data_IF_396560348733
#
_entry.id   IF_396560348733
#
_cell.length_a   1.000
_cell.length_b   1.000
_cell.length_c   1.000
_cell.angle_alpha   90.00
_cell.angle_beta   90.00
_cell.angle_gamma   90.00
#
_symmetry.space_group_name_H-M   'P 1'
#
loop_
_entity.id
_entity.type
_entity.pdbx_description
1 polymer ?
#
# COMPACT_ATOMS: atom_id res chain seq x y z
N UNK A 1 23.83 -3.42 5.43
CA UNK A 1 22.91 -4.74 5.29
C UNK A 1 21.68 -3.95 4.23
N UNK A 2 21.50 -4.33 3.29
CA UNK A 2 20.77 -3.91 2.57
C UNK A 2 18.99 -3.49 3.43
N UNK A 3 18.08 -2.64 3.34
CA UNK A 3 17.24 -2.42 3.61
C UNK A 3 16.07 -3.25 2.73
N UNK A 4 15.15 -4.07 3.25
CA UNK A 4 14.18 -5.43 3.29
C UNK A 4 12.83 -4.42 3.05
N UNK A 5 12.17 -3.80 2.14
CA UNK A 5 10.67 -3.55 2.24
C UNK A 5 9.66 -5.12 2.42
N UNK A 6 8.87 -4.38 3.38
CA UNK A 6 7.61 -5.42 4.07
C UNK A 6 6.58 -4.95 2.41
N UNK A 7 6.62 -6.28 1.86
CA UNK A 7 5.47 -6.47 0.79
C UNK A 7 4.20 -7.64 1.06
N UNK A 8 3.05 -6.98 1.09
CA UNK A 8 2.19 -8.28 1.26
C UNK A 8 1.13 -7.77 0.26
N UNK A 9 0.14 -9.10 -0.31
CA UNK A 9 -0.91 -8.87 -1.09
C UNK A 9 -1.48 -9.75 -0.53
N UNK A 10 -2.87 -8.83 0.48
CA UNK A 10 -3.58 -10.08 1.16
C UNK A 10 -5.20 -9.92 0.69
N UNK A 11 -5.90 -10.58 1.09
CA UNK A 11 -7.38 -10.48 1.80
C UNK A 11 -7.93 -9.60 2.78
N UNK A 12 -6.96 -10.13 4.01
CA UNK A 12 -7.61 -9.77 4.93
C UNK A 12 -7.21 -8.10 5.32
N UNK A 13 -7.67 -7.42 6.03
CA UNK A 13 -7.39 -6.10 6.58
C UNK A 13 -6.52 -5.90 7.42
N UNK A 14 -5.75 -4.60 7.84
CA UNK A 14 -4.65 -4.40 7.82
C UNK A 14 -5.29 -3.44 9.42
N UNK A 15 -4.08 -3.14 9.95
CA UNK A 15 -4.34 -2.24 11.34
C UNK A 15 -2.84 -1.16 11.01
N UNK A 16 -3.10 -0.15 10.64
CA UNK A 16 -2.41 1.02 10.50
C UNK A 16 -1.42 0.92 11.81
N UNK A 17 -2.10 1.05 13.02
CA UNK A 17 -0.79 1.43 14.43
C UNK A 17 0.05 0.40 14.00
N UNK A 18 -0.43 -0.97 14.11
CA UNK A 18 0.27 -2.15 14.51
C UNK A 18 1.26 -1.92 13.29
N UNK A 19 1.07 -1.65 12.06
CA UNK A 19 2.09 -2.02 10.76
C UNK A 19 3.13 -0.43 11.47
N UNK A 20 3.09 0.15 11.66
CA UNK A 20 3.71 1.22 11.98
C UNK A 20 4.54 0.67 13.65
N UNK A 21 3.91 0.18 14.45
CA UNK A 21 4.89 -0.21 15.75
C UNK A 21 5.89 -1.73 14.92
N UNK A 22 5.49 -2.34 14.08
CA UNK A 22 6.08 -3.37 13.48
C UNK A 22 7.73 -2.39 12.81
N UNK A 23 7.43 -1.63 12.14
CA UNK A 23 8.64 -0.92 11.76
C UNK A 23 9.38 -0.21 12.24
N UNK A 24 9.25 0.44 13.25
CA UNK A 24 10.03 1.32 14.14
C UNK A 24 10.28 0.90 15.41
N UNK A 25 10.22 -0.47 15.49
CA UNK A 25 10.26 -1.28 16.95
C UNK A 25 11.93 -0.64 17.16
N UNK A 26 12.50 -0.70 18.24
CA UNK A 26 13.78 -0.55 18.72
C UNK A 26 14.80 0.36 17.90
N UNK A 27 14.11 1.11 16.80
CA UNK A 27 14.68 1.92 15.81
C UNK A 27 15.02 3.36 16.11
N UNK A 28 15.85 4.15 15.97
CA UNK A 28 16.61 5.65 16.45
C UNK A 28 16.80 6.30 15.34
N UNK A 29 16.74 5.74 14.27
CA UNK A 29 16.89 6.72 12.93
C UNK A 29 16.35 7.54 12.32
N UNK A 30 15.22 6.54 12.38
CA UNK A 30 13.72 6.90 11.73
C UNK A 30 13.36 8.50 12.20
N UNK A 31 13.47 9.67 11.42
CA UNK A 31 12.95 11.03 11.72
C UNK A 31 11.81 11.23 10.89
N UNK A 32 11.06 10.31 10.13
CA UNK A 32 10.04 11.06 9.58
C UNK A 32 9.20 9.96 8.77
N UNK A 33 7.79 9.59 9.04
CA UNK A 33 7.10 8.68 9.02
C UNK A 33 5.89 8.89 8.39
N UNK A 34 5.91 8.24 6.69
CA UNK A 34 4.41 9.15 5.71
C UNK A 34 3.29 8.13 5.96
N UNK A 35 2.38 7.79 5.95
CA UNK A 35 1.82 6.73 5.82
C UNK A 35 0.34 7.64 4.53
N UNK A 36 -0.04 6.69 3.62
CA UNK A 36 -1.00 6.60 2.56
C UNK A 36 -2.12 5.27 3.02
N UNK A 37 -3.22 5.76 2.94
CA UNK A 37 -4.47 4.38 3.37
C UNK A 37 -5.66 5.17 2.15
N UNK A 38 -5.61 3.87 0.99
CA UNK A 38 -6.49 4.09 0.47
C UNK A 38 -7.65 3.62 0.60
N UNK A 39 -8.76 3.74 0.24
CA UNK A 39 -10.00 3.24 0.71
C UNK A 39 -11.12 3.25 -0.07
N UNK A 40 -12.17 2.18 -0.43
CA UNK A 40 -12.80 2.05 -0.98
C UNK A 40 -13.80 3.40 -0.99
N UNK A 41 -14.32 4.12 -2.12
CA UNK A 41 -15.26 4.96 -2.22
C UNK A 41 -16.49 4.77 -2.76
N UNK A 42 -17.70 4.46 -1.97
CA UNK A 42 -18.83 4.73 -3.27
C UNK A 42 -19.25 6.07 -3.48
N UNK A 43 -18.72 6.16 -5.04
CA UNK A 43 -18.78 7.32 -5.49
C UNK A 43 -20.49 7.04 -6.29
N UNK A 44 -21.39 8.20 -5.46
CA UNK A 44 -23.07 8.19 -6.03
C UNK A 44 -23.71 7.45 -5.18
N UNK A 45 -23.40 6.68 -4.30
CA UNK A 45 -24.38 6.05 -3.35
C UNK A 45 -24.61 4.92 -4.29
N UNK A 46 -24.14 4.38 -5.08
CA UNK A 46 -24.44 3.23 -5.69
C UNK A 46 -23.69 1.38 -5.80
N UNK A 47 -22.87 1.85 -5.17
CA UNK A 47 -21.44 0.79 -5.22
C UNK A 47 -22.12 0.31 -3.80
N UNK A 48 -22.43 -1.00 -4.03
CA UNK A 48 -22.35 -2.28 -3.27
C UNK A 48 -21.09 -3.32 -2.63
N UNK A 49 -20.10 -3.44 -3.59
CA UNK A 49 -18.90 -3.63 -3.04
C UNK A 49 -17.87 -4.03 -4.74
N UNK A 50 -16.88 -3.58 -4.01
CA UNK A 50 -15.39 -4.01 -4.91
C UNK A 50 -14.99 -4.70 -4.74
N UNK A 51 -14.44 -5.66 -6.23
CA UNK A 51 -13.53 -6.80 -6.21
C UNK A 51 -12.67 -6.52 -6.83
N UNK A 52 -11.05 -6.45 -6.29
CA UNK A 52 -10.06 -6.72 -6.74
C UNK A 52 -9.29 -7.84 -7.29
N UNK A 53 -8.82 -8.05 -8.60
CA UNK A 53 -8.34 -9.46 -8.71
C UNK A 53 -6.67 -9.16 -8.99
N UNK A 54 -6.19 -10.17 -8.81
CA UNK A 54 -4.85 -9.94 -9.06
C UNK A 54 -3.75 -11.34 -9.49
N UNK A 55 -2.74 -11.41 -10.58
CA UNK A 55 -2.19 -12.99 -10.56
C UNK A 55 -1.03 -12.98 -9.28
N UNK A 56 -1.25 -14.10 -8.36
CA UNK A 56 -0.60 -14.27 -7.05
C UNK A 56 0.78 -14.78 -7.60
N UNK A 57 1.48 -14.15 -7.15
CA UNK A 57 3.13 -13.79 -6.76
C UNK A 57 3.85 -12.90 -8.09
N UNK A 58 2.69 -12.03 -9.04
CA UNK A 58 2.98 -11.65 -9.86
C UNK A 58 2.78 -10.22 -9.28
N UNK A 59 1.85 -10.08 -8.57
CA UNK A 59 2.02 -8.48 -8.05
C UNK A 59 2.55 -8.44 -6.70
N UNK A 60 2.80 -9.62 -6.10
CA UNK A 60 3.92 -9.39 -5.09
C UNK A 60 5.57 -9.02 -5.58
N UNK A 61 5.88 -9.49 -6.49
CA UNK A 61 6.99 -9.56 -7.24
C UNK A 61 6.87 -8.01 -7.72
N UNK A 62 6.26 -7.31 -8.16
CA UNK A 62 6.25 -6.29 -8.79
C UNK A 62 6.04 -4.92 -8.11
N UNK A 63 5.45 -5.30 -7.08
CA UNK A 63 4.89 -4.33 -6.12
C UNK A 63 6.50 -4.41 -5.17
N UNK A 64 7.14 -5.35 -4.87
CA UNK A 64 8.55 -5.44 -4.03
C UNK A 64 9.57 -5.18 -4.89
N UNK A 65 9.74 -5.09 -6.04
CA UNK A 65 10.46 -4.24 -7.58
C UNK A 65 10.76 -3.07 -7.48
N UNK A 66 9.46 -1.99 -7.11
CA UNK A 66 8.91 -1.07 -7.01
C UNK A 66 9.61 -0.69 -6.01
N UNK A 67 9.26 -0.75 -4.47
CA UNK A 67 9.68 -0.87 -3.09
C UNK A 67 11.09 -0.85 -3.11
N UNK A 68 11.99 -1.66 -3.64
CA UNK A 68 13.23 -1.56 -3.47
C UNK A 68 14.01 -0.12 -4.37
N UNK A 69 13.20 -0.08 -5.51
CA UNK A 69 13.62 0.93 -6.20
C UNK A 69 13.53 2.13 -5.20
N UNK A 70 12.17 2.22 -4.73
CA UNK A 70 11.85 3.46 -3.50
C UNK A 70 12.96 3.62 -2.50
N UNK A 71 13.06 2.82 -2.22
CA UNK A 71 14.21 2.95 -0.86
C UNK A 71 15.65 3.10 -1.28
N UNK A 72 16.09 2.55 -2.21
CA UNK A 72 17.48 2.86 -3.17
C UNK A 72 17.38 5.00 -3.57
N UNK A 73 16.36 4.86 -4.28
CA UNK A 73 16.67 6.25 -4.73
C UNK A 73 16.53 7.24 -4.10
N UNK A 74 15.00 7.29 -2.93
CA UNK A 74 14.68 8.22 -1.76
C UNK A 74 15.72 7.74 -0.55
N UNK A 75 16.68 6.97 -0.68
CA UNK A 75 17.23 6.86 0.81
C UNK A 75 16.21 6.29 2.02
N UNK A 76 15.11 5.54 1.65
CA UNK A 76 14.54 5.18 2.84
C UNK A 76 14.75 4.12 4.49
N UNK A 77 14.14 4.41 5.20
CA UNK A 77 14.70 3.56 6.24
C UNK A 77 13.96 2.39 6.84
N UNK A 78 12.75 2.15 6.15
CA UNK A 78 11.59 1.28 5.64
C UNK A 78 10.64 1.94 4.67
N UNK A 79 9.67 1.07 4.67
CA UNK A 79 8.65 0.69 3.60
C UNK A 79 8.20 -0.49 3.60
N UNK A 80 6.54 -0.18 3.81
CA UNK A 80 5.39 -1.18 3.76
C UNK A 80 4.47 -1.24 2.77
N UNK A 81 4.30 -1.95 2.01
CA UNK A 81 2.90 -2.04 1.25
C UNK A 81 2.36 -3.21 0.98
N UNK A 82 1.27 -2.87 1.49
CA UNK A 82 0.05 -3.87 1.83
C UNK A 82 -1.30 -3.66 0.72
N UNK A 83 -1.30 -4.27 -0.13
CA UNK A 83 -2.20 -4.11 -1.05
C UNK A 83 -3.29 -5.42 -0.90
N UNK A 84 -4.64 -5.30 -0.51
CA UNK A 84 -6.03 -6.11 -0.55
C UNK A 84 -6.41 -6.32 -1.98
N UNK A 85 -6.62 -7.70 -2.25
CA UNK A 85 -7.24 -8.45 -3.37
C UNK A 85 -9.09 -9.06 -2.72
N UNK A 86 -9.84 -9.41 -3.76
CA UNK A 86 -10.95 -9.79 -3.36
C UNK A 86 -12.12 -8.80 -2.91
N UNK A 87 -12.94 -9.16 -2.35
CA UNK A 87 -14.56 -8.24 -2.23
C UNK A 87 -13.99 -7.62 -1.14
N UNK A 88 -14.01 -5.92 -1.33
CA UNK A 88 -13.60 -4.82 -0.53
C UNK A 88 -15.21 -3.76 -0.56
N UNK A 89 -15.85 -3.66 0.70
CA UNK A 89 -17.32 -3.20 0.44
C UNK A 89 -16.68 -1.57 0.90
N UNK A 90 -17.53 -0.70 0.45
CA UNK A 90 -17.15 0.99 1.17
C UNK A 90 -16.98 1.12 2.07
N UNK A 91 -15.85 2.00 2.17
CA UNK A 91 -15.50 2.49 3.66
C UNK A 91 -14.25 1.57 3.74
N UNK A 92 -13.94 0.28 3.26
CA UNK A 92 -12.93 -0.65 3.86
C UNK A 92 -11.73 -0.36 3.23
N UNK A 93 -10.79 -0.41 4.03
CA UNK A 93 -9.02 -0.24 3.42
C UNK A 93 -9.25 -1.14 1.94
N UNK A 94 -8.44 -0.47 1.08
CA UNK A 94 -7.79 -1.00 -0.08
C UNK A 94 -5.98 -1.67 0.14
N UNK A 95 -5.77 -0.35 0.26
CA UNK A 95 -3.99 -0.06 0.30
C UNK A 95 -3.30 0.82 1.25
N UNK A 96 -2.23 0.14 1.92
CA UNK A 96 -1.80 0.86 2.36
C UNK A 96 -0.36 1.11 2.26
N UNK A 97 0.18 2.12 2.49
CA UNK A 97 1.97 2.54 1.83
C UNK A 97 2.56 3.20 3.31
N UNK A 98 3.47 2.26 4.06
CA UNK A 98 4.00 3.25 4.90
C UNK A 98 5.43 3.50 4.43
N UNK A 99 6.51 5.18 4.72
CA UNK A 99 7.75 5.39 4.13
C UNK A 99 8.33 5.83 5.56
N UNK A 100 9.23 5.77 6.02
CA UNK A 100 10.31 5.82 6.77
C UNK A 100 11.56 6.43 6.40
N UNK A 101 11.80 7.62 7.00
CA UNK A 101 13.26 8.26 6.12
C UNK A 101 13.82 8.61 7.90
N UNK A 102 15.02 9.34 7.73
CA UNK A 102 15.80 10.26 8.66
C UNK A 102 15.04 11.89 8.30
N UNK A 103 14.32 12.04 7.37
CA UNK A 103 14.00 13.46 7.47
C UNK A 103 12.77 13.52 6.16
N UNK A 104 11.65 14.31 6.94
CA UNK A 104 10.44 14.17 5.73
C UNK A 104 10.18 14.27 4.18
N UNK A 105 11.01 14.68 3.81
CA UNK A 105 11.52 15.15 2.09
C UNK A 105 10.99 13.44 1.63
N UNK A 106 12.37 13.15 2.11
CA UNK A 106 12.57 11.40 1.54
C UNK A 106 10.92 10.65 2.01
N UNK A 107 10.75 10.76 3.06
CA UNK A 107 9.23 9.75 3.09
C UNK A 107 8.25 10.18 2.09
N UNK A 108 7.91 11.55 2.56
CA UNK A 108 6.76 11.96 1.54
C UNK A 108 7.39 11.26 -0.07
N UNK A 109 8.58 11.57 -0.66
CA UNK A 109 8.89 11.31 -1.87
C UNK A 109 8.53 10.13 -1.77
N UNK A 110 8.81 9.09 -1.26
CA UNK A 110 9.04 8.00 -1.78
C UNK A 110 7.84 7.23 -1.29
N UNK A 111 6.93 7.76 -0.56
CA UNK A 111 4.72 7.13 -0.22
C UNK A 111 5.19 7.55 -1.90
N UNK A 112 5.26 8.99 -2.54
CA UNK A 112 4.22 8.98 -3.29
C UNK A 112 4.79 7.67 -4.57
N UNK A 113 6.06 7.74 -4.90
CA UNK A 113 6.20 7.18 -5.95
C UNK A 113 6.13 6.07 -5.50
N UNK A 114 6.01 4.92 -4.60
CA UNK A 114 5.10 4.18 -4.48
C UNK A 114 3.55 3.83 -5.00
N UNK A 115 2.98 4.96 -4.62
CA UNK A 115 1.55 4.98 -4.75
C UNK A 115 1.13 5.24 -6.27
N UNK A 116 1.75 6.61 -6.77
CA UNK A 116 2.28 6.16 -8.24
C UNK A 116 1.92 5.21 -9.27
N UNK A 117 3.32 3.89 -8.59
CA UNK A 117 2.95 2.68 -9.18
C UNK A 117 2.07 1.98 -8.80
N UNK A 118 1.32 1.75 -7.77
CA UNK A 118 0.08 0.97 -7.26
C UNK A 118 -1.11 1.55 -8.05
N UNK A 119 -1.20 2.78 -8.17
CA UNK A 119 -2.43 3.47 -8.97
C UNK A 119 -2.79 3.19 -10.47
N UNK A 120 -1.14 3.56 -11.13
CA UNK A 120 -0.75 3.93 -12.68
C UNK A 120 -0.42 2.10 -13.12
N UNK A 121 0.41 0.92 -12.92
CA UNK A 121 1.27 0.33 -12.74
C UNK A 121 1.11 -1.16 -12.15
N UNK A 122 0.46 -1.11 -11.28
CA UNK A 122 0.17 -2.64 -10.56
C UNK A 122 -0.58 -3.42 -10.76
N UNK A 123 -0.16 -4.65 -10.99
CA UNK A 123 -1.52 -5.58 -11.97
C UNK A 123 -2.48 -6.18 -10.82
N UNK A 124 -3.18 -5.43 -11.04
CA UNK A 124 -4.01 -5.30 -10.16
C UNK A 124 -5.45 -5.39 -11.32
N UNK A 125 -7.05 -5.60 -11.22
CA UNK A 125 -8.11 -5.07 -12.11
C UNK A 125 -9.09 -4.77 -10.85
N UNK A 126 -9.95 -4.15 -11.32
CA UNK A 126 -11.29 -4.28 -11.08
C UNK A 126 -12.61 -4.98 -11.16
N UNK A 127 -13.48 -4.96 -10.50
CA UNK A 127 -14.73 -5.79 -10.85
C UNK A 127 -15.88 -4.86 -10.14
N UNK A 128 -16.52 -4.12 -10.32
CA UNK A 128 -17.52 -3.47 -9.86
C UNK A 128 -19.00 -4.04 -9.39
N UNK A 129 -19.29 -3.84 -8.16
CA UNK A 129 -20.38 -5.03 -7.67
C UNK A 129 -21.66 -3.83 -7.83
N UNK A 130 -22.15 -3.19 -7.92
CA UNK A 130 -23.61 -2.45 -8.12
C UNK A 130 -24.53 -2.82 -6.81
N UNK A 131 -25.07 -2.09 -5.92
CA UNK A 131 -25.97 -2.25 -5.02
C UNK A 131 -27.87 -2.73 -5.45
N UNK A 132 -27.81 -2.37 -6.62
CA UNK A 132 -28.40 -2.89 -7.63
C UNK A 132 -28.89 -4.02 -8.21
N UNK A 133 -27.32 -5.00 -7.92
CA UNK A 133 -27.03 -6.31 -8.77
C UNK A 133 -26.88 -6.21 -9.81
N UNK A 134 -26.51 -5.37 -11.19
CA UNK A 134 -25.75 -4.89 -11.74
C UNK A 134 -24.26 -4.77 -11.93
#
# INVERSE_FOLDING_TARGET
MAMQPMVRVQHEDFDLQTEIDLMTAGRHDIGAVVTFSGLCRDEGGALGALELEHYPGMAEAEITRIANLAIERFGLLGLTAIHRYGKILPGENIVLVIAAASHRQAAFDGANFVMDFLKTSAPFWKKEHFADGS
#
